data_IF_991659746895
#
_entry.id   IF_991659746895
#
_cell.length_a   1.000
_cell.length_b   1.000
_cell.length_c   1.000
_cell.angle_alpha   90.00
_cell.angle_beta   90.00
_cell.angle_gamma   90.00
#
_symmetry.space_group_name_H-M   'P 1'
#
loop_
_entity.id
_entity.type
_entity.pdbx_description
1 polymer ?
#
# COMPACT_ATOMS: atom_id res chain seq x y z
N UNK A 1 20.05 -11.98 -1.09
CA UNK A 1 19.15 -10.74 -1.74
C UNK A 1 18.86 -9.64 -1.17
N UNK A 2 19.33 -8.53 -1.58
CA UNK A 2 19.26 -7.57 -0.36
C UNK A 2 17.84 -7.19 -0.02
N UNK A 3 17.49 -7.32 0.97
CA UNK A 3 15.96 -6.62 1.38
C UNK A 3 15.11 -5.82 0.76
N UNK A 4 14.47 -5.72 0.58
CA UNK A 4 13.82 -4.25 0.10
C UNK A 4 13.48 -3.05 0.93
N UNK A 5 14.37 -1.98 0.55
CA UNK A 5 14.69 -1.23 1.40
C UNK A 5 13.44 -0.22 2.25
N UNK A 6 13.44 -0.22 3.32
CA UNK A 6 12.77 0.83 4.48
C UNK A 6 11.96 1.55 3.75
N UNK A 7 12.56 2.46 2.94
CA UNK A 7 12.31 3.79 2.23
C UNK A 7 11.48 2.97 1.00
N UNK A 8 11.43 2.13 0.37
CA UNK A 8 10.87 1.45 -0.84
C UNK A 8 8.87 1.10 0.24
N UNK A 9 8.77 1.00 1.06
CA UNK A 9 8.00 0.08 1.89
C UNK A 9 7.10 1.49 2.37
N UNK A 10 7.89 2.66 2.69
CA UNK A 10 7.31 3.87 3.03
C UNK A 10 6.63 4.27 1.74
N UNK A 11 7.25 4.68 1.18
CA UNK A 11 7.02 5.49 -0.20
C UNK A 11 5.59 4.69 -0.71
N UNK A 12 5.23 2.86 -1.28
CA UNK A 12 4.30 2.68 -1.10
C UNK A 12 3.28 2.64 -0.11
N UNK A 13 3.39 2.65 0.73
CA UNK A 13 2.39 3.38 2.04
C UNK A 13 1.85 4.26 1.74
N UNK A 14 2.80 5.76 1.32
CA UNK A 14 2.20 7.02 0.97
C UNK A 14 1.39 6.91 -0.19
N UNK A 15 1.98 6.03 -1.14
CA UNK A 15 0.94 5.80 -1.87
C UNK A 15 -0.58 5.24 -2.53
N UNK A 16 0.20 4.05 -1.52
CA UNK A 16 -1.18 3.67 -1.01
C UNK A 16 -2.81 4.72 -0.54
N UNK A 17 -1.92 5.86 0.72
CA UNK A 17 -3.03 6.67 1.18
C UNK A 17 -3.20 7.78 -0.28
N UNK A 18 -2.53 7.99 -1.15
CA UNK A 18 -2.99 8.59 -2.06
C UNK A 18 -3.78 8.20 -2.95
N UNK A 19 -3.92 7.11 -3.17
CA UNK A 19 -4.92 6.39 -3.88
C UNK A 19 -6.45 6.19 -3.39
N UNK A 20 -6.10 5.65 -1.53
CA UNK A 20 -7.46 5.67 -1.37
C UNK A 20 -8.12 7.11 -0.83
N UNK A 21 -7.19 8.59 -0.74
CA UNK A 21 -8.10 9.38 -0.53
C UNK A 21 -8.37 10.20 -1.90
N UNK A 22 -7.74 9.93 -3.19
CA UNK A 22 -8.26 10.06 -4.37
C UNK A 22 -9.97 9.21 -4.81
N UNK A 23 -9.51 7.73 -3.99
CA UNK A 23 -10.52 7.13 -4.52
C UNK A 23 -12.01 7.15 -3.58
N UNK A 24 -11.61 8.01 -2.93
CA UNK A 24 -12.74 8.47 -1.57
C UNK A 24 -13.34 9.64 -2.57
N UNK A 25 -12.48 10.60 -2.54
CA UNK A 25 -13.02 11.94 -3.77
C UNK A 25 -13.53 11.85 -4.64
N UNK A 26 -13.23 11.05 -5.74
CA UNK A 26 -13.48 10.60 -6.48
C UNK A 26 -14.35 9.50 -7.37
N UNK A 27 -14.92 8.95 -5.95
CA UNK A 27 -15.98 8.30 -5.50
C UNK A 27 -17.75 8.49 -6.72
N UNK A 28 -17.42 9.92 -6.63
CA UNK A 28 -19.02 10.22 -6.86
C UNK A 28 -18.79 10.25 -8.60
N UNK A 29 -17.87 10.35 -9.05
CA UNK A 29 -16.96 10.94 -10.22
C UNK A 29 -17.02 9.65 -11.57
N UNK A 30 -16.31 8.68 -11.13
CA UNK A 30 -16.07 7.94 -11.47
C UNK A 30 -16.12 6.51 -11.40
N UNK A 31 -16.90 6.48 -9.95
CA UNK A 31 -17.58 5.22 -8.98
C UNK A 31 -16.69 4.62 -8.73
N UNK A 32 -16.61 3.58 -7.97
CA UNK A 32 -15.96 3.04 -6.76
C UNK A 32 -15.20 2.29 -7.45
N UNK A 33 -14.26 2.26 -8.34
CA UNK A 33 -13.35 1.41 -9.33
C UNK A 33 -11.81 2.04 -8.57
N UNK A 34 -11.94 3.49 -8.43
CA UNK A 34 -10.38 3.84 -8.01
C UNK A 34 -10.04 3.13 -6.33
N UNK A 35 -11.35 3.29 -5.75
CA UNK A 35 -10.97 3.24 -3.96
C UNK A 35 -11.40 1.18 -3.83
N UNK A 36 -11.89 1.01 -4.69
CA UNK A 36 -11.10 -1.29 -4.72
C UNK A 36 -10.11 -1.42 -4.95
N UNK A 37 -9.05 -0.27 -6.01
CA UNK A 37 -7.51 -0.62 -6.74
C UNK A 37 -6.76 -0.03 -5.21
N UNK A 38 -7.19 0.93 -4.56
CA UNK A 38 -6.31 1.72 -3.72
C UNK A 38 -6.61 0.65 -2.09
N UNK A 39 -7.69 0.21 -2.29
CA UNK A 39 -7.97 -0.76 -1.12
C UNK A 39 -7.10 -2.13 -1.47
N UNK A 40 -7.28 -2.72 -2.91
CA UNK A 40 -6.29 -4.16 -2.82
C UNK A 40 -5.02 -3.84 -2.70
N UNK A 41 -4.40 -2.16 -3.40
CA UNK A 41 -2.80 -1.88 -2.95
C UNK A 41 -2.44 -1.69 -1.62
N UNK A 42 -3.41 -0.99 -0.65
CA UNK A 42 -3.21 -0.92 0.63
C UNK A 42 -2.85 -2.18 1.54
N UNK A 43 -3.95 -3.19 1.00
CA UNK A 43 -4.07 -4.35 1.65
C UNK A 43 -2.42 -5.38 1.08
N UNK A 44 -2.02 -5.04 -0.19
CA UNK A 44 -1.12 -5.71 -0.23
C UNK A 44 0.33 -5.00 -0.15
N UNK A 45 0.73 -3.75 0.14
CA UNK A 45 1.12 -3.09 0.72
C UNK A 45 1.42 -3.30 2.16
N UNK A 46 0.24 -3.41 3.15
CA UNK A 46 0.58 -3.75 4.49
C UNK A 46 0.71 -5.51 4.33
N UNK A 47 0.53 -6.38 3.46
CA UNK A 47 1.07 -7.86 3.98
C UNK A 47 2.85 -7.96 3.40
N UNK A 48 3.22 -7.12 2.44
CA UNK A 48 4.54 -7.07 1.72
C UNK A 48 5.40 -6.41 3.57
N UNK A 49 4.82 -5.24 4.01
CA UNK A 49 5.38 -4.25 4.97
C UNK A 49 5.70 -5.96 6.27
N UNK A 50 4.36 -6.28 6.61
CA UNK A 50 4.44 -7.42 7.41
C UNK A 50 5.38 -8.92 7.53
N UNK A 51 5.60 -9.37 5.67
CA UNK A 51 6.35 -9.81 5.71
C UNK A 51 7.81 -9.71 5.70
N UNK A 52 7.85 -8.11 5.27
CA UNK A 52 9.46 -7.24 5.94
C UNK A 52 9.43 -7.50 7.81
N UNK A 53 8.70 -7.57 8.12
CA UNK A 53 8.76 -7.27 9.64
C UNK A 53 9.14 -8.77 10.23
N UNK A 54 8.42 -9.43 9.63
CA UNK A 54 8.86 -10.96 10.27
C UNK A 54 10.08 -11.26 10.02
N UNK A 55 10.28 -11.24 8.33
CA UNK A 55 11.44 -11.97 7.87
C UNK A 55 12.92 -10.73 8.86
N UNK A 56 12.75 -9.86 9.30
CA UNK A 56 13.22 -9.22 10.32
C UNK A 56 13.36 -9.97 11.42
N UNK A 57 12.59 -10.64 12.01
CA UNK A 57 12.72 -11.28 13.58
C UNK A 57 13.92 -12.12 13.38
N UNK A 58 14.22 -12.68 12.18
CA UNK A 58 15.12 -14.05 12.00
C UNK A 58 16.84 -13.96 12.07
N UNK A 59 17.03 -12.61 12.40
CA UNK A 59 18.77 -11.91 12.71
C UNK A 59 19.04 -11.65 13.69
#
# INVERSE_FOLDING_TARGET
>A
MRGLPAWMILTLGVLAAVMLYVGYDERHHVGPFPMILGVLWAVFTLAAAGAKARGGAET
#
